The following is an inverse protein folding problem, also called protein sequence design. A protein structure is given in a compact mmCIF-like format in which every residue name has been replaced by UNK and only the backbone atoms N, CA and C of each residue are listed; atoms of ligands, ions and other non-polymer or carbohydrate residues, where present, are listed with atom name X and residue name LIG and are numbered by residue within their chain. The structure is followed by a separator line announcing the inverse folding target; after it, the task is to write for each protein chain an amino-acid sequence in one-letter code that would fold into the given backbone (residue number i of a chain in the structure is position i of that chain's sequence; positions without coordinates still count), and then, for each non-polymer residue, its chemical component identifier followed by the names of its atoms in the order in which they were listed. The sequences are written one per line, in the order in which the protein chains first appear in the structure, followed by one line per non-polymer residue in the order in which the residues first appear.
data_IF_101992173739
#
_entry.id   IF_101992173739
#
_cell.length_a   1.000
_cell.length_b   1.000
_cell.length_c   1.000
_cell.angle_alpha   90.00
_cell.angle_beta   90.00
_cell.angle_gamma   90.00
#
_symmetry.space_group_name_H-M   'P 1'
#
loop_
_entity.id
_entity.type
_entity.pdbx_description
1 polymer ?
#
# COMPACT_ATOMS: atom_id res chain seq x y z
N UNK A 1 -36.90 18.69 -9.81
CA UNK A 1 -35.86 17.77 -9.87
C UNK A 1 -34.80 19.02 -8.76
N UNK A 2 -34.71 18.82 -7.38
CA UNK A 2 -33.58 19.41 -6.60
C UNK A 2 -33.42 18.13 -5.54
N UNK A 3 -32.59 17.40 -5.82
CA UNK A 3 -32.77 16.34 -4.68
C UNK A 3 -31.20 15.93 -5.26
N UNK A 4 -30.02 16.76 -5.60
CA UNK A 4 -28.90 16.38 -6.26
C UNK A 4 -27.82 17.59 -5.85
N UNK A 5 -27.96 18.61 -4.89
CA UNK A 5 -26.55 19.48 -4.48
C UNK A 5 -26.62 19.17 -3.32
N UNK A 6 -26.77 17.83 -2.12
CA UNK A 6 -26.25 18.34 -1.15
C UNK A 6 -24.86 18.62 -0.28
N UNK A 7 -24.10 18.44 -1.14
CA UNK A 7 -22.51 18.96 -1.20
C UNK A 7 -21.56 19.38 -2.58
N UNK A 8 -20.77 20.79 -2.17
CA UNK A 8 -20.20 21.34 -3.11
C UNK A 8 -19.02 20.24 -4.04
N UNK A 9 -18.45 20.51 -5.16
CA UNK A 9 -17.88 19.31 -5.47
C UNK A 9 -16.10 19.34 -4.58
N UNK A 10 -16.07 20.21 -3.94
CA UNK A 10 -14.69 20.49 -3.38
C UNK A 10 -15.00 19.80 -1.91
N UNK A 11 -15.97 20.24 -1.45
CA UNK A 11 -16.64 18.81 -0.14
C UNK A 11 -16.68 17.66 -0.17
N UNK A 12 -17.26 17.19 -1.57
CA UNK A 12 -17.05 15.79 -2.09
C UNK A 12 -15.44 15.02 -2.09
N UNK A 13 -14.44 16.23 -3.04
CA UNK A 13 -13.08 16.05 -3.24
C UNK A 13 -12.48 15.57 -1.89
N UNK A 14 -12.72 15.96 -0.64
CA UNK A 14 -12.51 15.86 0.75
C UNK A 14 -12.86 14.72 1.27
N UNK A 15 -14.17 14.47 1.03
CA UNK A 15 -14.83 13.56 2.17
C UNK A 15 -15.00 11.88 1.41
N UNK A 16 -14.97 12.17 -0.11
CA UNK A 16 -15.14 10.85 -0.74
C UNK A 16 -13.93 9.55 -0.77
N UNK A 17 -12.49 10.31 -1.26
CA UNK A 17 -11.93 9.95 -0.01
C UNK A 17 -11.29 8.54 1.00
N UNK A 18 -11.99 9.38 2.14
CA UNK A 18 -12.56 8.75 3.34
C UNK A 18 -13.76 8.15 3.68
N UNK A 19 -14.51 8.14 2.86
CA UNK A 19 -15.92 6.87 2.65
C UNK A 19 -15.43 6.12 2.06
N UNK A 20 -14.58 6.04 0.84
CA UNK A 20 -14.29 4.97 0.01
C UNK A 20 -13.15 3.94 1.14
N UNK A 21 -12.28 5.03 1.68
CA UNK A 21 -11.55 3.86 2.84
C UNK A 21 -12.10 3.25 3.65
N UNK A 22 -13.00 3.63 4.48
CA UNK A 22 -14.04 2.80 5.03
C UNK A 22 -14.90 1.67 4.52
N UNK A 23 -15.05 1.73 3.45
CA UNK A 23 -15.96 1.02 2.93
C UNK A 23 -14.81 -0.39 2.47
N UNK A 24 -13.74 0.42 1.73
CA UNK A 24 -12.60 -0.76 1.48
C UNK A 24 -12.27 -1.30 2.41
N UNK A 25 -11.85 -0.50 3.47
CA UNK A 25 -11.12 -1.43 4.66
C UNK A 25 -12.23 -2.23 5.50
N UNK A 26 -13.44 -1.95 5.50
CA UNK A 26 -14.66 -2.89 5.85
C UNK A 26 -14.67 -4.27 5.16
N UNK A 27 -14.58 -3.88 3.88
CA UNK A 27 -14.51 -5.26 3.12
C UNK A 27 -13.43 -6.13 3.28
N UNK A 28 -11.76 -5.80 3.93
CA UNK A 28 -10.89 -6.82 4.23
C UNK A 28 -10.91 -7.13 5.31
N UNK A 29 -11.77 -6.39 6.59
CA UNK A 29 -11.67 -6.96 7.66
C UNK A 29 -13.52 -8.23 7.36
N UNK A 30 -14.53 -8.30 6.34
CA UNK A 30 -15.10 -8.86 6.03
C UNK A 30 -14.63 -10.16 5.75
N UNK A 31 -13.24 -10.20 4.52
CA UNK A 31 -12.96 -10.81 4.08
C UNK A 31 -11.63 -11.71 4.91
N UNK A 32 -11.38 -11.20 6.52
CA UNK A 32 -9.77 -10.98 6.96
C UNK A 32 -10.05 -13.03 7.29
N UNK A 33 -10.88 -13.56 7.84
CA UNK A 33 -10.60 -15.17 8.08
C UNK A 33 -10.53 -15.60 6.92
N UNK A 34 -11.08 -15.14 5.53
CA UNK A 34 -11.25 -16.31 4.35
C UNK A 34 -9.69 -16.16 3.73
N UNK A 35 -8.84 -15.11 4.24
CA UNK A 35 -7.62 -14.75 3.80
C UNK A 35 -6.44 -14.79 4.28
N UNK A 36 -6.42 -15.45 4.79
CA UNK A 36 -5.09 -15.86 6.24
C UNK A 36 -3.85 -16.69 5.87
N UNK A 37 -4.59 -17.38 4.94
CA UNK A 37 -3.41 -18.36 3.33
C UNK A 37 -2.73 -17.03 2.39
N UNK A 38 -2.98 -16.02 2.72
CA UNK A 38 -2.56 -14.91 1.73
C UNK A 38 -2.08 -13.80 2.56
N UNK A 39 -1.41 -13.99 3.69
CA UNK A 39 -1.40 -12.72 4.41
C UNK A 39 -0.13 -12.69 4.55
N UNK A 40 0.81 -11.72 4.73
CA UNK A 40 2.10 -11.45 5.11
C UNK A 40 2.56 -11.73 6.28
N UNK A 41 1.83 -11.21 7.53
CA UNK A 41 1.98 -11.66 8.81
C UNK A 41 0.61 -12.29 9.46
N UNK A 42 1.27 -13.03 10.45
CA UNK A 42 0.50 -14.29 10.95
C UNK A 42 -0.65 -12.85 11.88
N UNK A 43 -1.94 -13.07 12.10
CA UNK A 43 -2.48 -12.56 12.72
C UNK A 43 -2.13 -12.31 14.38
N UNK A 44 -1.60 -12.93 15.07
CA UNK A 44 -0.94 -13.22 16.65
C UNK A 44 0.00 -12.11 16.41
N UNK A 45 0.83 -11.74 15.18
CA UNK A 45 2.10 -10.99 15.14
C UNK A 45 1.64 -9.51 14.93
N UNK A 46 0.38 -9.37 13.98
CA UNK A 46 0.14 -7.91 13.59
C UNK A 46 -0.52 -7.47 15.02
N UNK A 47 -1.29 -8.46 15.75
CA UNK A 47 -2.23 -7.84 17.04
C UNK A 47 -1.38 -7.29 18.15
N UNK A 48 -0.49 -8.22 17.92
CA UNK A 48 0.79 -7.72 18.90
C UNK A 48 1.82 -6.05 18.88
N UNK A 49 1.88 -5.80 17.36
CA UNK A 49 2.10 -4.96 16.77
C UNK A 49 1.16 -3.77 16.73
N UNK A 50 0.00 -4.47 16.90
CA UNK A 50 -1.58 -3.27 17.06
C UNK A 50 -1.13 -2.20 18.13
N UNK A 51 -0.68 -1.28 17.82
CA UNK A 51 -0.58 -0.13 18.99
C UNK A 51 -2.00 1.03 18.39
N UNK A 52 -2.54 1.14 18.20
CA UNK A 52 -3.50 2.03 18.25
C UNK A 52 -3.38 2.97 18.26
N UNK A 53 -2.64 3.68 18.59
CA UNK A 53 -1.72 4.66 18.67
C UNK A 53 -1.13 5.27 16.95
N UNK A 54 -0.13 4.25 17.14
CA UNK A 54 0.27 4.38 15.62
C UNK A 54 -0.42 4.75 14.39
N UNK A 55 -1.85 3.87 14.73
CA UNK A 55 -2.96 4.13 13.38
C UNK A 55 -3.54 5.14 13.10
N UNK A 56 -3.74 6.05 14.16
CA UNK A 56 -4.09 7.22 14.19
C UNK A 56 -3.25 8.40 13.86
N UNK A 57 -2.28 8.38 13.99
CA UNK A 57 -0.95 9.24 13.15
C UNK A 57 -0.80 8.83 11.94
N UNK A 58 -1.11 7.60 11.39
CA UNK A 58 -0.48 7.12 10.04
C UNK A 58 -1.94 8.02 9.14
N UNK A 59 -2.98 8.08 9.35
CA UNK A 59 -4.35 8.44 9.01
C UNK A 59 -4.25 9.63 9.06
N UNK A 60 -3.85 10.45 9.95
CA UNK A 60 -3.86 11.55 10.07
C UNK A 60 -2.75 12.40 9.28
N UNK A 61 -1.72 11.72 9.20
CA UNK A 61 -0.26 12.25 8.07
C UNK A 61 -0.87 12.08 6.60
N UNK A 62 -1.51 10.54 6.16
CA UNK A 62 -2.06 10.76 4.77
C UNK A 62 -3.07 11.49 4.43
N UNK A 63 -4.17 11.67 5.45
CA UNK A 63 -5.21 12.90 5.28
C UNK A 63 -4.72 14.27 4.95
N UNK A 64 -3.41 14.80 5.48
CA UNK A 64 -2.76 16.13 5.52
C UNK A 64 -2.04 16.08 4.46
N UNK A 65 -1.16 15.36 3.91
CA UNK A 65 -0.37 14.86 2.95
C UNK A 65 -1.19 14.71 1.08
N UNK A 66 -2.66 14.32 1.15
CA UNK A 66 -3.04 14.00 0.75
C UNK A 66 -4.38 15.40 0.11
N UNK A 67 -4.71 16.57 1.43
CA UNK A 67 -5.30 17.58 1.54
C UNK A 67 -4.38 18.72 0.42
N UNK A 68 -3.26 18.58 0.73
CA UNK A 68 -2.36 19.60 0.34
C UNK A 68 -1.84 19.39 -0.88
N UNK A 69 -1.57 18.06 -1.62
CA UNK A 69 -1.65 17.48 -2.68
C UNK A 69 -2.30 17.86 -3.29
N UNK A 70 -3.94 18.14 -2.86
CA UNK A 70 -5.46 18.01 -3.69
C UNK A 70 -4.93 19.84 -3.85
N UNK A 71 -4.57 20.75 -2.94
CA UNK A 71 -4.21 22.04 -2.93
C UNK A 71 -3.15 22.47 -4.02
N UNK A 72 -2.35 22.02 -4.52
CA UNK A 72 -1.09 22.46 -5.11
C UNK A 72 -1.49 22.07 -6.33
N UNK A 73 -1.95 20.23 -6.85
CA UNK A 73 -2.03 20.18 -7.71
C UNK A 73 -2.45 20.62 -9.22
N UNK A 74 -3.45 21.95 -8.55
CA UNK A 74 -4.51 22.53 -9.78
C UNK A 74 -5.73 21.73 -10.16
N UNK A 75 -6.08 20.48 -9.72
CA UNK A 75 -6.88 19.87 -10.05
C UNK A 75 -8.31 20.14 -9.86
N UNK A 76 -9.00 20.12 -10.93
CA UNK A 76 -10.37 20.22 -10.38
C UNK A 76 -11.38 19.76 -9.51
N UNK A 77 -12.04 19.57 -8.84
CA UNK A 77 -12.48 18.51 -7.47
C UNK A 77 -13.04 17.56 -8.05
N UNK A 78 -13.43 17.77 -9.45
CA UNK A 78 -14.23 16.24 -10.00
C UNK A 78 -12.96 15.17 -10.36
N UNK A 79 -12.04 15.44 -11.01
CA UNK A 79 -10.93 14.85 -11.09
C UNK A 79 -10.13 14.40 -10.16
N UNK A 80 -10.22 15.40 -9.19
CA UNK A 80 -9.54 15.15 -7.27
C UNK A 80 -10.24 13.95 -6.77
N UNK A 81 -11.39 13.88 -6.77
CA UNK A 81 -12.58 12.92 -6.46
C UNK A 81 -12.27 10.98 -6.76
N UNK A 82 -11.85 11.35 -7.99
CA UNK A 82 -11.48 9.92 -8.76
C UNK A 82 -10.21 9.43 -8.15
N UNK A 83 -9.28 10.34 -8.55
CA UNK A 83 -7.60 10.29 -8.19
C UNK A 83 -7.04 9.65 -6.99
N UNK A 84 -7.12 10.46 -5.75
CA UNK A 84 -7.09 10.28 -4.59
C UNK A 84 -8.78 9.12 -3.93
N UNK A 85 -9.52 8.46 -4.52
CA UNK A 85 -10.27 7.60 -4.12
C UNK A 85 -9.63 6.34 -4.76
N UNK A 86 -9.22 6.92 -5.69
CA UNK A 86 -8.30 5.61 -6.70
C UNK A 86 -6.86 5.09 -5.56
N UNK A 87 -5.75 6.32 -5.37
CA UNK A 87 -4.76 6.30 -4.46
C UNK A 87 -5.15 5.98 -3.63
N UNK A 88 -6.41 6.05 -2.86
CA UNK A 88 -7.01 5.08 -1.37
C UNK A 88 -7.17 3.58 -1.38
N UNK A 89 -7.58 3.73 -2.37
CA UNK A 89 -7.53 2.00 -3.00
C UNK A 89 -6.58 1.12 -2.66
N UNK A 90 -4.97 1.84 -3.51
CA UNK A 90 -4.05 1.57 -4.11
C UNK A 90 -3.25 0.90 -2.55
N UNK A 91 -3.66 2.56 -1.85
CA UNK A 91 -2.62 2.41 -0.53
C UNK A 91 -3.41 1.33 0.50
N UNK A 92 -4.70 1.31 0.54
CA UNK A 92 -5.12 -0.07 1.35
C UNK A 92 -4.43 -1.12 0.65
N UNK A 93 -4.64 -1.37 -0.15
CA UNK A 93 -4.16 -2.59 -0.78
C UNK A 93 -2.55 -3.14 -0.42
N UNK A 94 -1.61 -1.95 -0.87
CA UNK A 94 -0.43 -2.43 -0.49
C UNK A 94 0.04 -2.34 1.16
N UNK A 95 -1.09 -1.71 1.82
CA UNK A 95 -1.07 -1.46 3.64
C UNK A 95 -1.60 -3.12 4.26
N UNK A 96 -2.74 -3.82 3.42
CA UNK A 96 -3.71 -4.63 3.88
C UNK A 96 -2.68 -5.97 4.76
N UNK A 97 -1.59 -5.90 4.16
CA UNK A 97 -0.55 -7.08 4.06
C UNK A 97 -1.37 -8.38 4.04
N UNK A 98 -1.90 -8.22 2.61
CA UNK A 98 -2.45 -9.72 2.16
C UNK A 98 -2.39 -9.93 0.38
N UNK A 99 -1.72 -10.67 -0.18
CA UNK A 99 -1.39 -11.05 -1.35
C UNK A 99 -2.66 -12.09 -1.87
N UNK A 100 -3.36 -11.61 -2.35
CA UNK A 100 -4.67 -12.36 -3.36
C UNK A 100 -4.27 -12.76 -4.78
N UNK A 101 -4.05 -13.59 -5.24
CA UNK A 101 -4.02 -14.37 -6.59
C UNK A 101 -4.36 -13.55 -7.95
N UNK A 102 -5.98 -13.43 -7.49
CA UNK A 102 -6.76 -12.63 -8.18
C UNK A 102 -6.53 -10.89 -8.11
N UNK A 103 -5.74 -10.34 -7.22
CA UNK A 103 -5.49 -8.86 -7.09
C UNK A 103 -5.35 -8.15 -8.79
N UNK A 104 -5.79 -7.16 -8.72
CA UNK A 104 -5.84 -6.73 -10.46
C UNK A 104 -4.84 -5.71 -9.92
N UNK A 105 -4.67 -4.89 -8.86
CA UNK A 105 -3.75 -3.75 -8.71
C UNK A 105 -2.40 -4.57 -8.66
N UNK A 106 -2.14 -6.02 -7.99
CA UNK A 106 -0.78 -6.52 -8.11
C UNK A 106 -0.65 -6.89 -9.48
N UNK A 107 -1.86 -7.38 -10.41
CA UNK A 107 -1.23 -7.31 -11.63
C UNK A 107 -0.85 -6.10 -12.67
N UNK A 108 -1.39 -4.83 -12.58
CA UNK A 108 -1.02 -3.78 -13.03
C UNK A 108 0.12 -2.92 -12.43
N UNK A 109 0.41 -3.30 -11.11
CA UNK A 109 1.35 -2.83 -10.57
C UNK A 109 2.10 -3.32 -9.95
N UNK A 110 3.96 -2.67 -9.85
CA UNK A 110 4.51 -3.96 -9.64
C UNK A 110 5.36 -2.87 -7.80
N UNK A 111 4.61 -2.10 -7.61
CA UNK A 111 4.44 -1.92 -5.95
C UNK A 111 3.18 -2.00 -5.64
N UNK A 112 3.34 -3.06 -4.68
CA UNK A 112 2.21 -4.16 -4.07
C UNK A 112 2.63 -4.32 -2.39
N UNK A 113 1.66 -5.03 -1.95
CA UNK A 113 1.51 -5.67 -0.34
C UNK A 113 3.29 -5.92 0.19
N UNK A 114 3.67 -7.11 -0.84
CA UNK A 114 5.22 -7.71 -0.28
C UNK A 114 6.05 -6.45 -0.38
N UNK A 115 6.20 -5.38 -1.92
CA UNK A 115 7.06 -4.10 -1.87
C UNK A 115 7.03 -3.62 -0.79
N UNK A 116 5.97 -3.26 -0.11
CA UNK A 116 5.75 -2.28 0.89
C UNK A 116 6.31 -2.89 2.29
N UNK A 117 6.02 -3.92 2.40
CA UNK A 117 6.50 -5.00 3.44
C UNK A 117 7.42 -4.95 3.98
N UNK A 118 8.52 -5.15 2.66
CA UNK A 118 10.40 -5.20 2.72
C UNK A 118 10.23 -3.94 3.05
N UNK A 119 9.99 -2.68 2.91
CA UNK A 119 10.66 -1.44 2.78
C UNK A 119 10.53 -1.15 4.42
N UNK A 120 8.88 -1.81 5.38
CA UNK A 120 9.17 -1.78 6.76
C UNK A 120 10.08 -2.67 7.53
N UNK A 121 10.47 -3.98 7.02
CA UNK A 121 10.87 -4.67 7.32
C UNK A 121 12.73 -3.88 8.24
N UNK A 122 12.94 -4.50 9.57
CA UNK A 122 14.34 -3.70 10.25
C UNK A 122 15.48 -3.52 8.85
N UNK A 123 15.89 -3.89 7.84
CA UNK A 123 16.72 -3.90 7.10
C UNK A 123 16.02 -3.20 5.89
N UNK A 124 15.23 -2.84 5.59
CA UNK A 124 14.47 -2.30 4.05
C UNK A 124 14.04 -0.81 4.70
N UNK A 125 14.17 -0.18 5.63
CA UNK A 125 13.56 1.39 5.57
C UNK A 125 15.28 2.05 4.92
N UNK A 126 15.83 1.52 3.94
CA UNK A 126 16.36 1.86 3.13
C UNK A 126 16.36 1.57 1.66
N UNK A 127 15.45 1.38 0.71
CA UNK A 127 14.98 0.40 -0.12
C UNK A 127 13.61 0.88 -0.36
N UNK A 128 12.98 0.99 -1.25
CA UNK A 128 11.64 0.77 -1.90
C UNK A 128 11.12 1.76 -1.43
N UNK A 129 11.09 2.57 -1.38
CA UNK A 129 10.62 4.26 -1.61
C UNK A 129 9.12 4.29 -2.06
N UNK A 130 9.13 3.84 -3.38
CA UNK A 130 7.73 4.30 -4.07
C UNK A 130 6.67 3.94 -4.16
N UNK A 131 5.97 3.41 -3.15
CA UNK A 131 4.93 3.52 -2.44
C UNK A 131 3.46 3.67 -3.35
N UNK A 132 3.49 4.73 -4.21
CA UNK A 132 1.70 4.62 -4.90
C UNK A 132 1.43 4.19 -5.73
N UNK A 133 2.61 3.49 -7.23
CA UNK A 133 1.96 2.74 -8.20
C UNK A 133 3.26 2.36 -8.53
N UNK A 134 4.29 2.99 -9.43
CA UNK A 134 5.53 2.79 -10.08
C UNK A 134 7.25 2.47 -9.23
N UNK A 135 7.34 1.38 -9.64
CA UNK A 135 8.48 1.32 -8.78
C UNK A 135 9.87 1.95 -9.47
N UNK A 136 9.70 2.77 -10.58
CA UNK A 136 10.41 3.29 -11.69
C UNK A 136 11.51 3.98 -10.96
N UNK A 137 11.22 5.34 -9.53
CA UNK A 137 12.17 6.25 -9.03
C UNK A 137 13.62 4.89 -8.42
N UNK A 138 12.70 3.81 -7.51
CA UNK A 138 13.43 3.37 -7.10
C UNK A 138 14.63 2.38 -8.02
N UNK A 139 14.30 1.91 -9.47
CA UNK A 139 15.33 1.42 -10.21
C UNK A 139 16.10 3.00 -10.71
N UNK A 140 15.72 3.84 -11.11
CA UNK A 140 16.41 5.02 -11.29
C UNK A 140 17.82 5.56 -10.36
N UNK A 141 17.24 5.16 -8.90
CA UNK A 141 17.96 5.54 -7.92
C UNK A 141 18.69 4.60 -7.29
N UNK A 142 18.56 3.22 -7.37
CA UNK A 142 18.96 2.09 -7.37
C UNK A 142 18.76 1.86 -5.96
N UNK A 143 17.81 2.43 -5.50
CA UNK A 143 17.35 1.78 -4.05
C UNK A 143 15.98 0.45 -3.99
N UNK A 144 15.87 0.07 -5.66
CA UNK A 144 14.86 -1.19 -5.23
C UNK A 144 15.35 -2.28 -4.71
N UNK A 145 14.72 -3.18 -3.76
CA UNK A 145 15.38 -4.47 -3.04
C UNK A 145 14.53 -5.50 -4.19
N UNK A 146 14.93 -6.51 -4.85
CA UNK A 146 14.23 -7.40 -5.17
C UNK A 146 13.94 -8.70 -4.12
N UNK A 147 12.96 -9.02 -4.70
CA UNK A 147 12.51 -10.25 -3.44
C UNK A 147 11.61 -11.61 -3.47
N UNK A 148 11.80 -11.88 -3.18
CA UNK A 148 11.01 -13.68 -3.25
C UNK A 148 9.48 -13.29 -2.22
N UNK A 149 8.48 -14.03 -2.42
CA UNK A 149 7.32 -14.10 -1.91
C UNK A 149 7.28 -16.25 -1.58
N UNK A 150 7.46 -16.42 -0.25
CA UNK A 150 7.39 -17.74 -0.12
C UNK A 150 6.53 -17.99 0.88
N UNK A 151 5.92 -19.33 0.59
CA UNK A 151 4.50 -19.97 1.86
C UNK A 151 5.61 -20.74 3.28
N UNK A 152 5.41 -19.81 3.99
CA UNK A 152 5.92 -20.48 5.77
C UNK A 152 5.33 -22.20 5.83
N UNK A 153 5.96 -22.54 6.78
CA UNK A 153 5.81 -23.53 7.35
C UNK A 153 4.45 -23.95 8.16
N UNK A 154 4.03 -22.57 8.99
CA UNK A 154 2.88 -22.60 9.63
C UNK A 154 1.81 -21.83 9.36
N UNK A 155 1.81 -21.67 8.28
CA UNK A 155 0.65 -21.27 6.90
C UNK A 155 1.14 -19.34 7.22
N UNK A 156 0.05 -19.06 6.03
CA UNK A 156 0.33 -17.18 5.09
C UNK A 156 1.71 -17.33 4.22
N UNK A 157 1.92 -16.44 3.90
CA UNK A 157 3.00 -15.88 3.52
C UNK A 157 3.88 -14.76 3.92
N UNK A 158 5.78 -14.87 3.37
CA UNK A 158 6.45 -13.94 3.83
C UNK A 158 7.43 -13.30 2.29
N UNK A 159 7.41 -12.10 2.62
CA UNK A 159 8.36 -11.39 1.71
C UNK A 159 9.88 -11.48 2.44
N UNK A 160 10.92 -11.87 1.97
CA UNK A 160 12.27 -12.23 1.85
C UNK A 160 12.72 -11.13 0.75
N UNK A 161 14.00 -10.58 1.24
CA UNK A 161 14.91 -9.68 0.04
C UNK A 161 15.50 -11.14 -0.82
N UNK A 162 15.37 -10.80 -2.14
CA UNK A 162 16.89 -11.82 -2.83
C UNK A 162 18.19 -11.72 -2.50
N UNK A 163 18.58 -12.36 -1.97
CA UNK A 163 20.12 -12.68 -1.89
C UNK A 163 20.66 -12.28 -3.30
N UNK A 164 21.53 -11.07 -3.20
CA UNK A 164 22.44 -10.58 -4.19
C UNK A 164 23.19 -11.80 -4.46
N UNK A 165 22.78 -11.98 -5.46
CA UNK A 165 23.88 -13.44 -6.20
C UNK A 165 25.39 -12.43 -6.73
N UNK A 166 26.27 -12.12 -5.47
CA UNK A 166 27.81 -11.92 -5.78
C UNK A 166 27.94 -12.74 -7.01
N UNK A 167 27.87 -12.58 -8.09
CA UNK A 167 28.34 -12.84 -9.51
C UNK A 167 30.19 -12.28 -8.68
N UNK A 168 30.88 -13.74 -7.84
CA UNK A 168 31.84 -13.52 -8.25
C UNK A 168 32.52 -14.39 -9.37
N UNK A 169 32.67 -13.51 -10.51
CA UNK A 169 33.26 -13.04 -11.77
C UNK A 169 34.29 -11.53 -12.01
N UNK A 170 34.94 -12.32 -11.47
CA UNK A 170 36.21 -10.92 -11.45
C UNK A 170 37.28 -10.84 -10.79
N UNK A 171 37.96 -12.23 -10.72
CA UNK A 171 39.61 -12.08 -10.69
C UNK A 171 40.09 -13.55 -10.49
N UNK A 172 40.59 -13.81 -12.14
CA UNK A 172 41.19 -14.80 -12.43
C UNK A 172 41.68 -14.69 -13.91
N UNK A 173 42.47 -13.56 -14.09
CA UNK A 173 43.73 -13.19 -14.98
C UNK A 173 44.86 -12.71 -14.43
#
# INVERSE_FOLDING_TARGET
MEQMELFSDEALAVFVPIVVYWLYSALYLVLGKSMDKYRLHSRLEEDSKNLVSKRHRRLIMQQSVGLLAFVVSGMSPRASIYFFSFCTVKAIDDHCGTMLPWNVFHRCFWNNTAYHDLHHQLRGGKYNFSQPFFVTWDKVFGTHMPYVVEARPEGGLQARPQKATVSCSDKQN
#
